data_IF_386146442971
#
_entry.id   IF_386146442971
#
_cell.length_a   1.000
_cell.length_b   1.000
_cell.length_c   1.000
_cell.angle_alpha   90.00
_cell.angle_beta   90.00
_cell.angle_gamma   90.00
#
_symmetry.space_group_name_H-M   'P 1'
#
loop_
_entity.id
_entity.type
_entity.pdbx_description
1 polymer ?
#
# COMPACT_ATOMS: atom_id res chain seq x y z
N UNK A 1 49.40 7.93 68.07
CA UNK A 1 48.10 8.29 69.01
C UNK A 1 47.11 9.28 68.35
N UNK A 2 45.95 8.66 68.22
CA UNK A 2 44.59 8.92 67.70
C UNK A 2 44.12 10.63 68.49
N UNK A 3 43.55 11.44 68.01
CA UNK A 3 42.70 12.49 68.27
C UNK A 3 42.28 13.15 66.80
N UNK A 4 41.15 13.15 66.06
CA UNK A 4 40.15 13.46 65.85
C UNK A 4 39.50 15.27 66.32
N UNK A 5 38.87 15.90 65.31
CA UNK A 5 38.01 16.97 64.97
C UNK A 5 38.59 18.15 64.75
N UNK A 6 38.07 18.75 64.00
CA UNK A 6 36.46 18.80 63.48
C UNK A 6 35.86 20.27 62.90
N UNK A 7 34.58 19.92 62.12
CA UNK A 7 34.03 21.31 62.05
C UNK A 7 33.86 22.23 61.22
N UNK A 8 33.28 21.88 59.77
CA UNK A 8 32.83 22.60 58.44
C UNK A 8 31.66 22.68 57.90
N UNK A 9 30.52 22.76 58.50
CA UNK A 9 29.22 22.35 58.10
C UNK A 9 29.13 23.59 56.88
N UNK A 10 28.81 23.22 55.52
CA UNK A 10 27.71 24.09 54.86
C UNK A 10 26.65 23.43 54.26
N UNK A 11 25.62 24.01 54.31
CA UNK A 11 24.39 23.62 53.67
C UNK A 11 24.24 23.70 52.35
N UNK A 12 23.11 22.20 52.28
CA UNK A 12 22.66 21.96 51.12
C UNK A 12 21.80 23.32 50.34
N UNK A 13 22.53 23.62 49.35
CA UNK A 13 21.28 24.27 48.21
C UNK A 13 20.91 23.48 47.26
N UNK A 14 19.46 23.01 47.08
CA UNK A 14 19.09 22.75 46.15
C UNK A 14 19.04 22.92 44.74
N UNK A 15 19.77 22.69 44.02
CA UNK A 15 19.63 22.71 42.42
C UNK A 15 18.60 21.70 42.30
N UNK A 16 17.76 22.30 41.54
CA UNK A 16 16.65 21.36 41.47
C UNK A 16 17.21 20.66 39.99
N UNK A 17 17.27 19.48 39.35
CA UNK A 17 17.86 19.33 38.34
C UNK A 17 16.77 19.00 37.38
N UNK A 18 16.32 19.99 36.23
CA UNK A 18 15.19 19.91 35.45
C UNK A 18 15.79 18.68 34.76
N UNK A 19 15.04 17.64 34.30
CA UNK A 19 15.57 16.57 33.50
C UNK A 19 15.36 17.39 31.80
N UNK A 20 16.63 16.57 31.69
CA UNK A 20 17.24 16.86 30.17
C UNK A 20 16.10 16.97 29.32
N UNK A 21 15.71 17.59 28.05
CA UNK A 21 15.17 18.40 27.48
C UNK A 21 14.94 17.01 26.31
N UNK A 22 13.83 16.10 26.20
CA UNK A 22 13.64 15.78 25.07
C UNK A 22 13.65 16.10 23.85
N UNK A 23 14.51 15.00 23.44
CA UNK A 23 14.76 15.58 21.97
C UNK A 23 13.84 15.58 21.13
N UNK A 24 13.49 16.85 20.26
CA UNK A 24 12.24 17.12 19.43
C UNK A 24 12.05 16.33 18.37
N UNK A 25 11.02 15.75 18.30
CA UNK A 25 10.29 14.45 17.34
C UNK A 25 10.27 15.38 15.65
N UNK A 26 10.81 14.05 15.01
CA UNK A 26 10.62 14.94 13.37
C UNK A 26 9.53 15.14 13.43
N UNK A 27 9.65 16.22 11.98
CA UNK A 27 8.28 16.71 11.67
C UNK A 27 7.30 15.61 11.22
N UNK A 28 6.07 15.27 11.70
CA UNK A 28 5.29 14.95 11.24
C UNK A 28 4.66 15.66 10.01
N UNK A 29 5.52 15.54 9.19
CA UNK A 29 4.67 15.91 7.40
C UNK A 29 3.77 15.39 6.64
N UNK A 30 2.69 14.97 6.78
CA UNK A 30 1.45 14.90 5.97
C UNK A 30 2.10 15.87 4.83
N UNK A 31 2.51 15.24 3.35
CA UNK A 31 2.52 15.89 2.48
C UNK A 31 1.32 16.29 1.88
N UNK A 32 0.55 17.69 2.46
CA UNK A 32 -0.87 17.85 1.83
C UNK A 32 -0.41 18.33 0.52
N UNK A 33 -1.08 16.89 -0.31
CA UNK A 33 -1.48 17.10 -1.94
C UNK A 33 -3.61 17.27 -1.74
N UNK A 34 -3.30 18.02 -0.74
CA UNK A 34 -5.13 17.99 -0.55
C UNK A 34 -5.64 19.71 -0.36
N UNK A 35 -5.04 20.56 -1.85
CA UNK A 35 -6.22 21.28 -2.20
C UNK A 35 -5.43 22.30 -3.03
N UNK A 36 -5.31 21.95 -4.04
CA UNK A 36 -4.98 22.98 -5.57
C UNK A 36 -5.51 22.33 -7.12
N UNK A 37 -6.54 21.68 -6.96
CA UNK A 37 -6.54 20.81 -7.97
C UNK A 37 -8.72 20.83 -7.93
N UNK A 38 -9.30 22.18 -7.76
CA UNK A 38 -10.74 22.68 -8.24
C UNK A 38 -10.53 23.59 -9.04
N UNK A 39 -10.65 23.50 -9.72
CA UNK A 39 -10.66 24.53 -11.61
C UNK A 39 -10.21 23.44 -13.23
N UNK A 40 -10.41 22.19 -13.35
CA UNK A 40 -10.48 21.85 -14.23
C UNK A 40 -12.25 21.62 -14.71
N UNK A 41 -12.53 21.90 -15.65
CA UNK A 41 -13.50 21.64 -16.08
C UNK A 41 -13.97 20.53 -17.40
N UNK A 42 -13.38 19.22 -16.53
CA UNK A 42 -12.98 18.32 -16.98
C UNK A 42 -14.98 17.56 -16.75
N UNK A 43 -15.20 16.88 -17.43
CA UNK A 43 -16.47 15.71 -17.29
C UNK A 43 -15.76 14.39 -16.45
N UNK A 44 -16.51 14.23 -15.41
CA UNK A 44 -16.73 13.10 -14.70
C UNK A 44 -17.35 12.14 -15.38
N UNK A 45 -17.10 11.05 -16.00
CA UNK A 45 -17.90 10.49 -17.07
C UNK A 45 -17.51 8.75 -16.12
N UNK A 46 -18.81 8.44 -15.34
CA UNK A 46 -18.68 7.06 -14.82
C UNK A 46 -19.01 5.81 -15.57
N UNK A 47 -18.28 4.81 -16.35
CA UNK A 47 -18.68 4.18 -17.25
C UNK A 47 -19.22 3.07 -16.15
N UNK A 48 -20.09 2.95 -15.23
CA UNK A 48 -20.24 1.43 -14.83
C UNK A 48 -20.64 0.46 -16.05
N UNK A 49 -19.74 -0.10 -16.53
CA UNK A 49 -19.82 -1.38 -17.54
C UNK A 49 -21.20 -2.08 -16.37
N UNK A 50 -21.71 -2.78 -17.24
CA UNK A 50 -22.89 -3.39 -17.33
C UNK A 50 -21.84 -5.04 -17.20
N UNK A 51 -21.61 -5.34 -15.96
CA UNK A 51 -20.78 -6.84 -15.35
C UNK A 51 -22.08 -7.76 -16.14
N UNK A 52 -21.49 -8.47 -16.47
CA UNK A 52 -22.22 -10.20 -16.87
C UNK A 52 -21.43 -10.75 -15.25
N UNK A 53 -22.69 -10.31 -13.82
CA UNK A 53 -22.29 -10.94 -13.36
C UNK A 53 -22.78 -12.30 -12.71
N UNK A 54 -21.24 -13.59 -13.57
CA UNK A 54 -21.62 -14.67 -12.83
C UNK A 54 -21.67 -15.15 -11.10
N UNK A 55 -23.24 -15.41 -10.75
CA UNK A 55 -23.91 -14.92 -9.83
C UNK A 55 -23.85 -16.51 -9.79
N UNK A 56 -23.08 -17.75 -8.66
CA UNK A 56 -23.07 -18.44 -7.70
C UNK A 56 -24.21 -18.09 -6.40
N UNK A 57 -25.76 -17.40 -6.83
CA UNK A 57 -26.50 -17.32 -5.78
C UNK A 57 -26.28 -17.07 -4.11
N UNK A 58 -25.03 -16.07 -3.72
CA UNK A 58 -24.97 -15.63 -2.79
C UNK A 58 -24.39 -13.96 -2.84
N UNK A 59 -24.78 -13.00 -2.06
CA UNK A 59 -24.93 -11.73 -1.80
C UNK A 59 -23.42 -11.02 -1.42
N UNK A 60 -22.15 -11.14 -2.14
CA UNK A 60 -21.26 -10.76 -1.21
C UNK A 60 -21.51 -9.39 -1.06
N UNK A 61 -21.35 -9.14 0.32
CA UNK A 61 -21.71 -7.61 0.66
C UNK A 61 -20.47 -6.53 1.03
N UNK A 62 -19.48 -6.93 0.10
CA UNK A 62 -18.67 -5.76 -0.34
C UNK A 62 -18.55 -5.22 -1.61
N UNK A 63 -18.68 -4.02 -1.49
CA UNK A 63 -18.11 -2.91 -2.54
C UNK A 63 -16.99 -2.95 -2.59
N UNK A 64 -16.48 -3.94 -4.04
CA UNK A 64 -15.23 -3.42 -4.68
C UNK A 64 -15.63 -2.53 -5.56
N UNK A 65 -15.05 -1.50 -5.52
CA UNK A 65 -15.00 -0.43 -6.43
C UNK A 65 -14.16 -0.47 -7.55
N UNK A 66 -14.04 -1.29 -8.46
CA UNK A 66 -13.17 -1.25 -9.50
C UNK A 66 -13.69 -0.03 -10.44
N UNK A 67 -12.84 1.05 -10.78
CA UNK A 67 -12.55 1.83 -11.10
C UNK A 67 -11.84 1.82 -13.04
N UNK A 68 -12.54 1.49 -13.83
CA UNK A 68 -11.40 1.83 -15.14
C UNK A 68 -11.89 3.11 -15.53
N UNK A 69 -10.74 4.06 -15.24
CA UNK A 69 -11.04 5.68 -15.67
C UNK A 69 -10.03 5.70 -16.94
N UNK A 70 -11.18 5.59 -17.70
CA UNK A 70 -10.18 6.34 -19.30
C UNK A 70 -10.23 7.41 -19.84
N UNK A 71 -9.26 8.41 -19.00
CA UNK A 71 -9.33 9.51 -19.63
C UNK A 71 -8.65 9.81 -21.13
N UNK A 72 -9.45 9.76 -22.40
CA UNK A 72 -9.25 9.88 -23.59
C UNK A 72 -8.62 11.45 -24.30
N UNK A 73 -7.37 11.68 -24.15
CA UNK A 73 -6.54 12.65 -24.93
C UNK A 73 -6.95 11.93 -26.14
N UNK A 74 -6.81 12.95 -27.06
CA UNK A 74 -6.73 12.59 -28.98
C UNK A 74 -5.85 11.61 -28.55
N UNK A 75 -4.61 12.04 -28.13
CA UNK A 75 -3.60 11.07 -28.27
C UNK A 75 -3.25 10.35 -27.22
N UNK A 76 -3.55 8.87 -27.83
CA UNK A 76 -3.15 7.69 -26.72
C UNK A 76 -2.20 7.80 -26.14
N UNK A 77 -0.67 8.46 -26.73
CA UNK A 77 0.55 8.11 -26.33
C UNK A 77 0.61 9.25 -24.86
N UNK A 78 0.05 9.93 -24.92
CA UNK A 78 -0.28 11.00 -23.82
C UNK A 78 -1.37 10.86 -22.18
N UNK A 79 -1.72 9.63 -22.65
CA UNK A 79 -2.82 8.96 -21.59
C UNK A 79 -2.15 8.08 -20.80
N UNK A 80 -2.51 7.64 -19.49
CA UNK A 80 -2.17 6.58 -18.15
C UNK A 80 -3.62 5.78 -17.93
N UNK A 81 -3.41 4.57 -18.38
CA UNK A 81 -4.54 3.90 -17.59
C UNK A 81 -4.31 3.16 -16.56
N UNK A 82 -4.93 3.34 -15.19
CA UNK A 82 -5.06 3.33 -14.17
C UNK A 82 -5.77 2.45 -13.50
N UNK A 83 -5.49 0.94 -13.47
CA UNK A 83 -6.81 0.08 -12.08
C UNK A 83 -6.68 0.78 -11.26
N UNK A 84 -7.77 1.27 -10.04
CA UNK A 84 -8.16 1.16 -9.17
C UNK A 84 -8.97 0.02 -8.76
N UNK A 85 -8.42 -0.44 -7.62
CA UNK A 85 -9.20 -1.07 -6.41
C UNK A 85 -8.96 -1.03 -5.09
N UNK A 86 -9.80 -0.94 -4.04
CA UNK A 86 -9.74 -0.65 -2.72
C UNK A 86 -10.81 -1.98 -1.95
N UNK A 87 -10.01 -2.11 -0.88
CA UNK A 87 -11.20 -2.99 0.16
C UNK A 87 -11.24 -4.15 -0.11
N UNK A 88 -10.35 -5.07 -0.85
CA UNK A 88 -10.42 -6.42 -1.54
C UNK A 88 -10.65 -7.34 -0.50
N UNK A 89 -9.99 -6.89 0.77
CA UNK A 89 -10.27 -7.92 2.36
C UNK A 89 -9.86 -9.54 1.93
N UNK A 90 -8.64 -10.00 1.14
CA UNK A 90 -8.51 -11.45 0.89
C UNK A 90 -8.79 -12.08 2.19
N UNK A 91 -9.34 -12.92 2.14
CA UNK A 91 -9.02 -14.04 3.27
C UNK A 91 -10.66 -13.89 4.51
N UNK A 92 -11.47 -12.86 3.42
CA UNK A 92 -12.93 -12.87 4.49
C UNK A 92 -13.46 -14.22 4.06
N UNK A 93 -13.65 -14.74 4.84
CA UNK A 93 -14.57 -15.95 5.28
C UNK A 93 -13.34 -17.03 4.66
N UNK A 94 -12.72 -17.45 4.47
CA UNK A 94 -11.61 -18.43 4.06
C UNK A 94 -12.18 -19.86 4.66
N UNK A 95 -12.61 -19.71 5.65
CA UNK A 95 -12.73 -21.17 5.84
C UNK A 95 -14.62 -21.40 5.70
N UNK A 96 -15.14 -20.60 4.82
CA UNK A 96 -16.21 -21.07 4.67
C UNK A 96 -16.53 -22.20 3.56
N UNK A 97 -17.33 -23.10 3.31
CA UNK A 97 -17.08 -23.81 2.13
C UNK A 97 -17.69 -23.72 1.37
N UNK A 98 -18.74 -22.05 0.47
CA UNK A 98 -19.32 -21.79 -0.51
C UNK A 98 -18.77 -20.44 -0.57
N UNK A 99 -17.93 -19.61 0.31
CA UNK A 99 -17.85 -17.81 -0.09
C UNK A 99 -16.45 -18.01 0.26
N UNK A 100 -15.34 -18.74 0.94
CA UNK A 100 -14.23 -19.24 0.90
C UNK A 100 -13.44 -18.66 -0.07
N UNK A 101 -13.11 -18.94 -1.38
CA UNK A 101 -12.86 -18.10 -2.57
C UNK A 101 -13.15 -17.14 -3.16
N UNK A 102 -14.22 -16.72 -2.71
CA UNK A 102 -15.13 -15.51 -3.29
C UNK A 102 -13.69 -14.25 -3.33
N UNK A 103 -13.29 -13.83 -2.01
CA UNK A 103 -12.48 -12.82 -2.37
C UNK A 103 -11.11 -12.83 -3.05
N UNK A 104 -10.88 -13.99 -3.50
CA UNK A 104 -9.64 -14.49 -4.25
C UNK A 104 -9.99 -14.49 -5.55
N UNK A 105 -11.09 -14.98 -5.56
CA UNK A 105 -11.67 -15.49 -7.18
C UNK A 105 -11.72 -13.92 -7.52
N UNK A 106 -12.17 -13.06 -7.14
CA UNK A 106 -12.62 -11.62 -7.01
C UNK A 106 -11.20 -10.54 -7.38
N UNK A 107 -10.64 -10.96 -6.86
CA UNK A 107 -8.77 -10.53 -6.86
C UNK A 107 -7.87 -10.67 -8.41
N UNK A 108 -8.54 -11.81 -8.65
CA UNK A 108 -8.06 -12.48 -9.72
C UNK A 108 -8.67 -11.67 -11.05
N UNK A 109 -9.52 -11.62 -10.82
CA UNK A 109 -10.66 -10.95 -11.56
C UNK A 109 -10.37 -9.48 -12.53
N UNK A 110 -9.99 -8.78 -11.31
CA UNK A 110 -9.54 -7.65 -11.39
C UNK A 110 -7.77 -7.60 -12.05
N UNK A 111 -6.74 -8.76 -11.75
CA UNK A 111 -5.77 -8.88 -12.14
C UNK A 111 -6.22 -8.85 -13.91
N UNK A 112 -6.66 -10.03 -14.39
CA UNK A 112 -7.51 -10.17 -15.62
C UNK A 112 -7.93 -9.16 -16.26
N UNK A 113 -8.56 -8.35 -15.69
CA UNK A 113 -9.35 -7.24 -15.87
C UNK A 113 -8.01 -6.10 -16.34
N UNK A 114 -6.89 -5.80 -14.89
CA UNK A 114 -5.68 -5.40 -15.83
C UNK A 114 -5.12 -5.50 -17.02
N UNK A 115 -5.03 -6.39 -17.14
CA UNK A 115 -4.31 -6.98 -18.32
C UNK A 115 -4.83 -7.73 -19.58
N UNK A 116 -6.43 -7.08 -19.42
CA UNK A 116 -7.48 -7.44 -20.45
C UNK A 116 -7.57 -5.89 -21.35
N UNK A 117 -7.76 -4.91 -20.48
CA UNK A 117 -7.37 -3.63 -20.67
C UNK A 117 -5.90 -3.34 -20.73
N UNK A 118 -5.30 -3.90 -20.55
CA UNK A 118 -3.65 -3.19 -20.68
C UNK A 118 -3.49 -2.09 -20.62
N UNK A 119 -3.83 -1.98 -18.75
CA UNK A 119 -3.32 -0.70 -17.67
C UNK A 119 -1.75 -0.80 -17.99
N UNK A 120 -1.33 0.28 -17.60
CA UNK A 120 -0.17 1.03 -17.22
C UNK A 120 0.40 0.78 -15.71
N UNK A 121 -0.70 0.76 -14.97
CA UNK A 121 -0.06 0.19 -13.18
C UNK A 121 -1.72 0.00 -13.23
N UNK A 122 -1.86 -0.83 -12.19
CA UNK A 122 -2.76 -0.66 -10.82
C UNK A 122 -2.30 -0.41 -9.35
N UNK A 123 -3.62 0.47 -8.64
CA UNK A 123 -3.78 1.38 -7.47
C UNK A 123 -4.14 0.75 -6.78
N UNK A 124 -3.90 -0.01 -5.48
CA UNK A 124 -4.74 -0.17 -4.61
C UNK A 124 -4.66 0.39 -2.78
N UNK A 125 -5.82 0.90 -2.99
CA UNK A 125 -6.76 1.74 -2.20
C UNK A 125 -6.51 1.39 -0.42
N UNK A 126 -5.72 0.08 0.08
CA UNK A 126 -6.07 -0.19 1.15
C UNK A 126 -6.92 -1.56 1.33
N UNK A 127 -6.57 -2.26 2.54
CA UNK A 127 -6.90 -3.27 2.97
C UNK A 127 -7.26 -4.17 2.10
N UNK A 128 -5.75 -4.49 1.24
CA UNK A 128 -5.94 -5.63 0.41
C UNK A 128 -5.89 -6.97 0.88
N UNK A 129 -5.56 -7.20 2.36
CA UNK A 129 -5.96 -8.53 3.17
C UNK A 129 -7.28 -8.00 3.78
N UNK A 130 -7.67 -9.14 4.36
CA UNK A 130 -9.35 -8.76 6.01
C UNK A 130 -8.65 -8.95 7.08
N UNK A 131 -7.53 -9.94 7.35
CA UNK A 131 -6.66 -9.94 8.50
C UNK A 131 -5.09 -9.41 8.70
N UNK A 132 -5.15 -8.90 9.64
CA UNK A 132 -3.61 -8.43 9.52
C UNK A 132 -2.21 -9.43 9.34
N UNK A 133 -2.51 -10.69 9.60
CA UNK A 133 -1.93 -11.79 10.08
C UNK A 133 -2.57 -12.23 8.84
N UNK A 134 -2.74 -12.36 7.68
CA UNK A 134 -3.62 -13.28 6.51
C UNK A 134 -2.68 -14.42 6.56
N UNK A 135 -3.21 -15.73 6.07
CA UNK A 135 -3.72 -16.76 6.58
C UNK A 135 -1.93 -17.20 5.49
N UNK A 136 -1.58 -18.42 5.45
CA UNK A 136 -0.47 -19.01 4.21
C UNK A 136 -1.32 -19.15 3.02
N UNK A 137 -2.07 -19.39 3.12
CA UNK A 137 -2.81 -20.03 1.95
C UNK A 137 -3.32 -18.07 0.98
N UNK A 138 -3.51 -17.92 1.33
CA UNK A 138 -3.69 -16.18 1.30
C UNK A 138 -2.69 -15.65 0.98
N UNK A 139 -1.35 -15.50 1.42
CA UNK A 139 -0.03 -14.59 1.38
C UNK A 139 0.69 -15.41 -0.50
N UNK A 140 -0.13 -17.27 -0.33
CA UNK A 140 0.66 -17.79 -1.30
C UNK A 140 0.04 -17.40 -2.40
N UNK A 141 -1.08 -16.99 -2.45
CA UNK A 141 -2.76 -17.14 -3.51
C UNK A 141 -2.45 -15.34 -4.16
N UNK A 142 -2.40 -14.55 -3.65
CA UNK A 142 -1.91 -13.25 -3.85
C UNK A 142 -0.79 -13.29 -4.14
N UNK A 143 0.03 -14.08 -3.50
CA UNK A 143 1.66 -13.60 -4.28
C UNK A 143 1.86 -14.47 -5.90
N UNK A 144 1.09 -15.46 -5.85
CA UNK A 144 1.03 -16.45 -7.42
C UNK A 144 0.34 -15.74 -8.35
N UNK A 145 -0.91 -15.05 -7.66
CA UNK A 145 -1.66 -13.86 -8.59
C UNK A 145 -1.00 -12.76 -9.17
N UNK A 146 -0.08 -12.18 -8.27
CA UNK A 146 0.70 -11.38 -8.85
C UNK A 146 1.60 -11.57 -9.85
N UNK A 147 2.42 -12.91 -9.31
CA UNK A 147 3.40 -13.00 -10.41
C UNK A 147 2.82 -13.49 -11.78
N UNK A 148 1.72 -14.21 -11.46
CA UNK A 148 0.83 -14.22 -12.94
C UNK A 148 0.49 -13.21 -13.75
N UNK A 149 -0.08 -12.42 -13.16
CA UNK A 149 -0.46 -10.75 -14.36
C UNK A 149 0.16 -9.78 -14.13
N UNK A 150 1.19 -9.51 -13.60
CA UNK A 150 2.01 -8.37 -13.44
C UNK A 150 3.38 -8.60 -13.98
N UNK A 151 3.79 -9.27 -14.02
CA UNK A 151 5.36 -10.02 -14.62
C UNK A 151 4.82 -10.34 -16.16
N UNK A 152 5.89 -9.87 -16.73
CA UNK A 152 5.97 -10.16 -18.58
C UNK A 152 6.68 -8.87 -18.96
N UNK A 153 6.80 -9.60 -20.23
CA UNK A 153 7.54 -8.27 -21.50
C UNK A 153 7.02 -6.87 -21.51
N UNK A 154 5.71 -6.62 -21.19
CA UNK A 154 5.46 -5.20 -21.65
C UNK A 154 6.27 -4.37 -20.93
N UNK A 155 6.29 -3.28 -21.74
CA UNK A 155 7.61 -2.27 -21.32
C UNK A 155 6.16 -1.68 -20.27
N UNK A 156 6.91 -0.96 -19.30
CA UNK A 156 6.24 0.03 -18.71
C UNK A 156 6.49 0.98 -18.59
N UNK A 157 5.66 2.20 -18.85
CA UNK A 157 5.45 3.18 -20.05
C UNK A 157 5.44 4.67 -18.44
N UNK A 158 5.52 4.32 -17.09
CA UNK A 158 5.83 5.21 -16.23
C UNK A 158 6.99 5.54 -15.19
N UNK A 159 7.60 6.49 -15.77
CA UNK A 159 9.19 6.68 -15.22
C UNK A 159 8.94 6.92 -13.77
N UNK A 160 9.98 6.59 -13.03
CA UNK A 160 10.36 7.10 -11.75
C UNK A 160 11.44 8.33 -11.73
N UNK A 161 11.13 9.68 -11.48
CA UNK A 161 11.93 11.18 -11.67
C UNK A 161 12.71 11.09 -10.28
N UNK A 162 12.47 10.36 -9.44
CA UNK A 162 13.18 10.73 -8.03
C UNK A 162 14.86 9.59 -7.62
N UNK A 163 15.23 9.63 -7.01
CA UNK A 163 16.08 8.42 -6.72
C UNK A 163 15.81 7.02 -6.48
N UNK A 164 15.75 6.08 -7.59
CA UNK A 164 15.19 4.83 -7.24
C UNK A 164 15.86 3.78 -5.74
N UNK A 165 16.80 4.71 -5.31
CA UNK A 165 17.26 4.37 -3.83
C UNK A 165 17.05 4.91 -2.79
N UNK A 166 16.31 5.94 -3.02
CA UNK A 166 14.88 6.34 -1.64
C UNK A 166 14.09 6.14 -1.62
N UNK A 167 13.97 5.49 -0.41
CA UNK A 167 13.01 4.96 0.16
C UNK A 167 12.94 3.23 -0.28
N UNK A 168 13.80 2.81 -0.75
CA UNK A 168 14.32 0.89 -0.43
C UNK A 168 14.16 0.79 0.76
N UNK A 169 14.06 -0.56 1.11
CA UNK A 169 13.64 -1.35 2.14
C UNK A 169 15.16 -1.44 3.15
N UNK A 170 15.29 -0.94 4.26
CA UNK A 170 16.39 -0.67 5.18
C UNK A 170 17.21 -2.50 5.40
N UNK A 171 18.40 -2.15 4.84
CA UNK A 171 19.17 -3.61 4.90
C UNK A 171 18.85 -4.10 3.53
N UNK A 172 18.23 -3.80 2.39
CA UNK A 172 17.90 -4.50 1.56
C UNK A 172 18.59 -3.84 0.18
N UNK A 173 19.25 -4.36 -0.90
CA UNK A 173 19.56 -3.80 -1.99
C UNK A 173 18.86 -3.36 -3.31
N UNK A 174 17.96 -4.11 -3.38
CA UNK A 174 17.18 -4.08 -3.82
C UNK A 174 16.45 -2.59 -4.85
N UNK A 175 16.00 -1.78 -5.67
CA UNK A 175 15.41 -0.34 -5.57
C UNK A 175 13.84 -0.36 -4.82
N UNK A 176 13.39 0.62 -4.77
CA UNK A 176 12.08 0.79 -3.84
C UNK A 176 11.10 0.64 -4.82
N UNK A 177 11.43 0.54 -6.15
CA UNK A 177 10.34 0.44 -7.23
C UNK A 177 10.51 -0.99 -7.63
N UNK A 178 9.87 -1.57 -7.86
CA UNK A 178 9.91 -3.38 -8.19
C UNK A 178 10.34 -3.02 -9.60
N UNK A 179 9.59 -2.60 -10.57
CA UNK A 179 9.89 -2.41 -11.87
C UNK A 179 11.30 -1.59 -12.45
N UNK A 180 12.29 -0.95 -12.10
CA UNK A 180 13.73 -0.72 -12.00
C UNK A 180 15.21 -1.80 -10.85
N UNK A 181 14.08 -2.84 -11.09
CA UNK A 181 15.02 -4.27 -10.72
C UNK A 181 15.42 -4.88 -11.71
N UNK A 182 16.45 -4.97 -12.39
CA UNK A 182 17.32 -5.74 -13.49
C UNK A 182 17.38 -6.61 -13.77
N UNK A 183 16.33 -7.39 -11.99
CA UNK A 183 16.34 -8.93 -12.14
C UNK A 183 14.67 -9.32 -12.38
N UNK A 184 14.01 -8.62 -12.26
CA UNK A 184 12.51 -8.47 -12.22
C UNK A 184 11.79 -7.78 -13.40
N UNK A 185 11.06 -8.33 -14.54
CA UNK A 185 10.32 -8.21 -15.30
C UNK A 185 9.05 -8.19 -14.98
N UNK A 186 9.07 -6.70 -14.36
CA UNK A 186 7.50 -6.40 -14.31
C UNK A 186 7.13 -5.44 -15.37
N UNK A 187 5.67 -5.91 -15.51
CA UNK A 187 5.10 -5.40 -16.99
C UNK A 187 3.98 -4.76 -16.65
N UNK A 188 3.39 -4.92 -15.38
CA UNK A 188 2.23 -4.09 -14.76
C UNK A 188 2.69 -3.36 -13.37
N UNK A 189 3.23 -2.67 -13.09
CA UNK A 189 3.46 -2.07 -11.41
C UNK A 189 2.31 -1.75 -10.55
N UNK A 190 1.92 -2.40 -9.55
CA UNK A 190 1.16 -2.76 -8.54
C UNK A 190 1.62 -1.20 -7.49
N UNK A 191 1.04 -0.63 -6.74
CA UNK A 191 1.27 0.18 -5.58
C UNK A 191 -0.09 0.48 -5.06
N UNK A 192 0.44 0.10 -3.86
CA UNK A 192 -0.93 0.09 -2.63
C UNK A 192 -0.29 0.70 -1.45
N UNK A 193 -1.65 1.25 -0.88
CA UNK A 193 -1.35 2.03 0.31
C UNK A 193 -1.70 0.80 1.22
N UNK A 194 -1.46 0.55 2.89
CA UNK A 194 -2.12 -0.12 3.38
C UNK A 194 -3.43 0.75 4.05
N UNK A 195 -4.42 0.53 4.62
CA UNK A 195 -5.54 0.50 5.19
C UNK A 195 -5.37 0.37 6.92
N UNK A 196 -6.95 -0.06 7.30
CA UNK A 196 -6.66 0.16 8.40
C UNK A 196 -6.57 -1.87 9.13
N UNK A 197 -6.95 -2.65 7.70
CA UNK A 197 -6.74 -4.19 8.06
C UNK A 197 -5.83 -4.79 8.24
N UNK A 198 -4.55 -4.01 7.26
CA UNK A 198 -3.08 -4.40 7.05
C UNK A 198 -2.30 -3.57 7.60
N UNK A 199 -2.87 -2.79 8.38
CA UNK A 199 -1.84 -1.79 9.20
C UNK A 199 -0.25 -2.13 9.31
N UNK A 200 0.88 -1.55 9.47
CA UNK A 200 1.88 -2.09 10.37
C UNK A 200 1.32 -2.50 11.83
N UNK A 201 1.90 -3.88 11.74
CA UNK A 201 1.79 -4.12 13.41
C UNK A 201 2.83 -5.36 13.83
N UNK A 202 3.18 -5.49 15.28
CA UNK A 202 4.30 -6.50 16.14
C UNK A 202 5.93 -5.62 15.70
N UNK A 203 6.65 -6.44 16.15
CA UNK A 203 7.49 -5.75 16.85
C UNK A 203 8.67 -5.14 15.42
N UNK A 204 8.03 -5.52 13.88
CA UNK A 204 9.19 -5.08 13.11
C UNK A 204 8.54 -4.14 12.47
N UNK A 205 7.16 -3.45 12.82
CA UNK A 205 6.29 -2.79 12.43
C UNK A 205 6.28 -2.80 11.06
N UNK A 206 6.14 -4.39 10.60
CA UNK A 206 5.29 -4.49 9.00
C UNK A 206 3.99 -5.03 8.75
N UNK A 207 3.47 -4.32 7.73
CA UNK A 207 2.40 -4.84 7.28
C UNK A 207 2.46 -6.02 5.99
N UNK A 208 1.19 -6.76 6.00
CA UNK A 208 1.73 -7.90 5.08
C UNK A 208 1.19 -7.81 3.52
#
# INVERSE_FOLDING_TARGET
>A
MSQSQGSGTRGTRSQSQQPPASAPSPPSSPFILANSLLSLPVPFHFSSLPMPLYFPAHPIPFLILTIISELRTEDADDTIRIMLATDNHIGYMERDPIRGQDSINTFREILQLAVKHEVDLILLGGDLFHENKPSRECLYNVTALLREFTLGDKPVQVELLSDPLEGKAHGYTFPAVNYEDPNLNVGIPVFSIHGNHDDPQGAGAVSP
#
